data_IF_316669602165
#
_entry.id   IF_316669602165
#
_cell.length_a   1.000
_cell.length_b   1.000
_cell.length_c   1.000
_cell.angle_alpha   90.00
_cell.angle_beta   90.00
_cell.angle_gamma   90.00
#
_symmetry.space_group_name_H-M   'P 1'
#
loop_
_entity.id
_entity.type
_entity.pdbx_description
1 polymer ?
#
# COMPACT_ATOMS: atom_id res chain seq x y z
N UNK A 1 -42.72 18.45 12.43
CA UNK A 1 -41.71 17.72 11.45
C UNK A 1 -40.10 18.04 12.02
N UNK A 2 -39.76 16.95 12.66
CA UNK A 2 -38.62 17.57 13.14
C UNK A 2 -37.58 16.95 11.66
N UNK A 3 -36.48 18.47 11.72
CA UNK A 3 -35.69 17.73 10.67
C UNK A 3 -34.42 17.35 11.38
N UNK A 4 -33.93 15.95 10.62
CA UNK A 4 -32.85 15.38 11.21
C UNK A 4 -31.78 15.94 11.12
N UNK A 5 -30.65 16.38 11.86
CA UNK A 5 -29.57 16.95 11.96
C UNK A 5 -28.36 15.77 11.31
N UNK A 6 -28.56 15.73 9.58
CA UNK A 6 -27.58 14.63 9.47
C UNK A 6 -26.20 15.35 9.92
N UNK A 7 -25.15 14.79 10.71
CA UNK A 7 -24.05 15.50 10.66
C UNK A 7 -23.34 15.58 9.91
N UNK A 8 -22.73 16.60 9.45
CA UNK A 8 -21.67 16.68 7.85
C UNK A 8 -20.70 16.10 7.93
N UNK A 9 -20.65 14.57 7.87
CA UNK A 9 -19.36 14.00 7.61
C UNK A 9 -19.66 13.61 6.17
N UNK A 10 -18.73 12.67 5.54
CA UNK A 10 -18.42 12.74 4.47
C UNK A 10 -18.00 11.11 4.27
N UNK A 11 -17.96 10.18 3.05
CA UNK A 11 -17.36 8.93 3.23
C UNK A 11 -15.85 9.13 3.17
N UNK A 12 -15.14 8.16 3.42
CA UNK A 12 -13.89 8.22 2.96
C UNK A 12 -13.80 7.94 1.21
N UNK A 13 -14.43 7.24 0.47
CA UNK A 13 -15.04 7.40 -0.99
C UNK A 13 -14.78 8.98 -1.69
N UNK A 14 -15.86 9.86 -1.16
CA UNK A 14 -16.30 10.90 -1.41
C UNK A 14 -15.07 12.03 -1.27
N UNK A 15 -14.32 12.07 0.07
CA UNK A 15 -12.58 12.56 0.13
C UNK A 15 -11.96 11.87 -0.67
N UNK A 16 -11.76 10.41 -1.22
CA UNK A 16 -10.75 10.50 -2.09
C UNK A 16 -11.08 11.21 -3.42
N UNK A 17 -12.73 11.07 -4.12
CA UNK A 17 -13.43 11.73 -5.24
C UNK A 17 -12.27 12.95 -4.84
N UNK A 18 -12.72 14.28 -3.88
CA UNK A 18 -12.19 15.42 -3.47
C UNK A 18 -10.52 15.69 -3.49
N UNK A 19 -9.59 14.46 -3.66
CA UNK A 19 -8.38 15.02 -3.47
C UNK A 19 -7.69 13.94 -4.55
N UNK A 20 -8.66 13.79 -5.85
CA UNK A 20 -8.18 13.19 -6.95
C UNK A 20 -7.73 14.09 -8.14
N UNK A 21 -8.58 15.29 -8.06
CA UNK A 21 -7.34 16.24 -9.11
C UNK A 21 -7.08 17.23 -8.85
N UNK A 22 -6.00 17.42 -9.73
CA UNK A 22 -4.59 18.53 -9.84
C UNK A 22 -4.00 18.19 -7.99
N UNK A 23 -4.05 17.00 -7.87
CA UNK A 23 -3.30 16.23 -6.77
C UNK A 23 -1.62 16.73 -6.47
N UNK A 24 -1.09 16.60 -5.84
CA UNK A 24 0.29 16.73 -5.46
C UNK A 24 1.15 15.40 -4.85
N UNK A 25 0.81 14.18 -5.85
CA UNK A 25 1.04 13.15 -5.35
C UNK A 25 2.52 13.13 -5.76
N UNK A 26 3.31 12.14 -5.45
CA UNK A 26 4.45 12.12 -6.06
C UNK A 26 4.75 10.93 -6.93
N UNK A 27 5.20 10.75 -8.06
CA UNK A 27 5.34 10.27 -9.37
C UNK A 27 5.36 8.64 -8.34
N UNK A 28 5.40 7.98 -9.22
CA UNK A 28 5.31 6.34 -9.16
C UNK A 28 6.63 6.07 -10.00
N UNK A 29 7.14 5.30 -8.62
CA UNK A 29 8.71 5.06 -9.75
C UNK A 29 8.21 3.57 -10.02
N UNK A 30 9.51 3.00 -10.71
CA UNK A 30 9.92 1.64 -11.15
C UNK A 30 10.84 0.77 -10.45
N UNK A 31 11.71 1.63 -9.96
CA UNK A 31 13.02 1.58 -9.28
C UNK A 31 13.58 0.33 -8.78
N UNK A 32 12.51 -0.28 -8.12
CA UNK A 32 12.47 -1.65 -6.99
C UNK A 32 12.61 -3.14 -8.17
N UNK A 33 11.77 -2.39 -9.17
CA UNK A 33 11.96 -3.97 -10.19
C UNK A 33 13.02 -4.81 -10.29
N UNK A 34 12.77 -6.53 -9.80
CA UNK A 34 13.98 -7.04 -10.10
C UNK A 34 14.25 -7.24 -8.75
N UNK A 35 13.84 -6.46 -7.79
CA UNK A 35 14.58 -6.62 -6.23
C UNK A 35 14.04 -7.61 -5.41
N UNK A 36 14.77 -7.87 -4.87
CA UNK A 36 14.31 -8.95 -3.40
C UNK A 36 14.63 -8.01 -2.27
N UNK A 37 14.00 -8.22 -1.05
CA UNK A 37 14.43 -7.15 0.07
C UNK A 37 13.39 -8.59 1.24
N UNK A 38 14.53 -8.57 2.09
CA UNK A 38 14.12 -8.82 3.47
C UNK A 38 14.20 -8.19 4.56
N UNK A 39 12.71 -7.86 5.16
CA UNK A 39 12.59 -7.09 6.21
C UNK A 39 12.32 -7.87 7.42
N UNK A 40 13.30 -7.79 8.22
CA UNK A 40 13.23 -7.91 10.12
C UNK A 40 12.64 -7.17 11.05
N UNK A 41 11.57 -7.49 11.89
CA UNK A 41 10.93 -6.57 12.62
C UNK A 41 11.73 -6.92 13.71
N UNK A 42 11.15 -6.40 15.00
CA UNK A 42 11.53 -5.98 16.20
C UNK A 42 10.87 -7.35 16.94
N UNK A 43 9.58 -7.42 16.60
CA UNK A 43 8.91 -8.84 17.14
C UNK A 43 9.30 -10.09 16.66
N UNK A 44 10.43 -10.16 16.19
CA UNK A 44 10.52 -11.29 15.75
C UNK A 44 10.33 -11.90 13.62
N UNK A 45 9.63 -11.31 13.20
CA UNK A 45 8.87 -10.87 11.66
C UNK A 45 10.38 -11.09 10.65
N UNK A 46 10.00 -12.08 9.90
CA UNK A 46 10.86 -11.63 8.98
C UNK A 46 10.16 -12.16 7.44
N UNK A 47 10.06 -11.06 6.85
CA UNK A 47 9.12 -10.79 5.33
C UNK A 47 9.92 -10.53 4.71
N UNK A 48 10.41 -11.54 3.65
CA UNK A 48 10.32 -11.80 2.10
C UNK A 48 9.81 -10.69 1.42
N UNK A 49 9.90 -9.62 0.36
CA UNK A 49 9.60 -9.04 -0.46
C UNK A 49 10.33 -9.26 -1.74
N UNK A 50 9.18 -9.40 -3.10
CA UNK A 50 10.06 -9.77 -4.27
C UNK A 50 8.81 -8.95 -5.21
N UNK A 51 9.56 -7.98 -5.80
CA UNK A 51 9.45 -7.10 -6.56
C UNK A 51 8.88 -7.45 -8.07
N UNK A 52 8.05 -7.27 -8.59
CA UNK A 52 8.11 -6.94 -10.26
C UNK A 52 7.26 -5.76 -10.45
N UNK A 53 7.47 -5.31 -12.26
CA UNK A 53 7.35 -4.07 -12.50
C UNK A 53 6.03 -3.77 -12.09
N UNK A 54 4.94 -4.43 -11.63
CA UNK A 54 3.82 -3.69 -10.97
C UNK A 54 3.02 -4.70 -9.73
N UNK A 55 3.69 -5.80 -9.79
CA UNK A 55 3.34 -6.66 -8.57
C UNK A 55 4.67 -6.79 -7.59
N UNK A 56 3.89 -6.88 -6.37
CA UNK A 56 4.94 -7.10 -5.05
C UNK A 56 4.02 -8.66 -4.60
N UNK A 57 5.11 -9.78 -4.36
CA UNK A 57 4.81 -10.54 -3.53
C UNK A 57 5.58 -10.52 -2.50
N UNK A 58 4.69 -11.35 -1.46
CA UNK A 58 5.29 -11.05 0.13
C UNK A 58 5.27 -12.45 0.57
N UNK A 59 6.15 -12.97 1.55
CA UNK A 59 6.26 -13.78 2.05
C UNK A 59 7.02 -14.31 3.31
N UNK A 60 5.84 -14.26 4.86
CA UNK A 60 7.00 -14.37 5.98
C UNK A 60 7.90 -15.75 5.83
N UNK A 61 9.04 -15.68 6.29
CA UNK A 61 10.00 -16.22 6.33
C UNK A 61 9.95 -18.07 6.91
N UNK A 62 8.96 -17.92 7.97
CA UNK A 62 8.37 -19.38 8.81
C UNK A 62 7.64 -19.76 7.63
N UNK A 63 6.88 -19.69 6.60
CA UNK A 63 5.89 -19.61 5.99
C UNK A 63 4.35 -19.68 6.16
N UNK A 64 4.06 -19.00 7.15
CA UNK A 64 2.71 -19.37 7.74
C UNK A 64 1.25 -18.28 7.14
N UNK A 65 2.34 -17.07 6.04
CA UNK A 65 1.21 -16.66 5.31
C UNK A 65 2.21 -15.77 4.21
N UNK A 66 1.25 -15.95 3.24
CA UNK A 66 2.20 -14.82 1.55
C UNK A 66 1.30 -14.58 0.90
N UNK A 67 1.56 -13.38 0.13
CA UNK A 67 0.36 -12.87 -0.86
C UNK A 67 1.59 -12.25 -2.26
N UNK A 68 -0.05 -11.80 -2.92
CA UNK A 68 0.64 -11.11 -4.38
C UNK A 68 -0.28 -10.38 -4.26
N UNK A 69 0.11 -8.72 -4.40
CA UNK A 69 -0.63 -7.25 -4.84
C UNK A 69 -0.31 -6.84 -5.86
N UNK A 70 -0.95 -5.69 -6.65
CA UNK A 70 -0.55 -4.52 -7.49
C UNK A 70 0.37 -3.87 -6.28
N UNK A 71 1.25 -3.28 -6.54
CA UNK A 71 2.06 -2.48 -5.58
C UNK A 71 2.05 -0.87 -6.02
N UNK A 72 2.24 0.36 -4.90
CA UNK A 72 2.62 1.33 -5.59
C UNK A 72 3.91 1.80 -4.72
N UNK A 73 4.91 2.76 -5.91
CA UNK A 73 6.03 2.67 -5.14
C UNK A 73 6.25 4.12 -5.43
N UNK A 74 6.80 4.92 -4.26
CA UNK A 74 7.47 6.54 -4.32
C UNK A 74 8.89 6.64 -3.85
N UNK A 75 9.32 7.65 -4.30
CA UNK A 75 10.56 8.16 -4.02
C UNK A 75 10.81 10.03 -3.56
N UNK A 76 10.43 10.29 -2.13
CA UNK A 76 10.60 11.83 -2.09
C UNK A 76 11.89 12.08 -1.80
N UNK A 77 13.11 11.20 -1.85
CA UNK A 77 14.29 11.07 -1.42
C UNK A 77 15.65 10.48 -1.75
N UNK A 78 16.54 10.41 -2.53
CA UNK A 78 16.92 9.75 -3.22
C UNK A 78 17.12 7.80 -2.86
N UNK A 79 16.98 6.68 -2.91
CA UNK A 79 17.49 5.54 -1.91
C UNK A 79 16.30 5.73 -0.96
N UNK A 80 15.42 6.62 -0.57
CA UNK A 80 14.26 6.31 0.00
C UNK A 80 13.27 5.62 -0.62
N UNK A 81 12.43 5.06 -0.23
CA UNK A 81 10.92 4.22 -1.08
C UNK A 81 9.88 4.19 -0.12
N UNK A 82 8.61 4.81 -0.51
CA UNK A 82 7.40 4.75 0.29
C UNK A 82 6.40 3.53 -0.78
N UNK A 83 7.08 1.89 -0.39
CA UNK A 83 6.18 1.07 -0.76
C UNK A 83 4.20 1.08 -0.19
N UNK A 84 3.51 1.06 -1.21
CA UNK A 84 2.04 0.97 -0.65
C UNK A 84 1.36 -0.03 -1.35
N UNK A 85 0.62 -0.63 -0.79
CA UNK A 85 0.01 -2.03 -1.09
C UNK A 85 -1.16 -2.46 -0.32
N UNK A 86 -2.56 -3.54 -0.77
CA UNK A 86 -3.64 -3.75 -0.35
C UNK A 86 -3.33 -5.19 0.06
N UNK A 87 -3.26 -5.82 1.78
CA UNK A 87 -2.98 -6.92 1.77
C UNK A 87 -4.35 -7.86 1.65
N UNK A 88 -4.34 -9.00 0.51
CA UNK A 88 -5.46 -9.63 0.62
C UNK A 88 -5.60 -10.63 1.53
N UNK A 89 -6.26 -10.19 2.36
CA UNK A 89 -6.90 -11.09 3.76
C UNK A 89 -8.23 -11.51 3.40
N UNK A 90 -8.18 -13.16 3.51
CA UNK A 90 -9.55 -13.99 2.94
C UNK A 90 -9.82 -13.88 2.16
N UNK A 91 -9.32 -13.43 0.36
CA UNK A 91 -9.86 -12.71 -0.48
C UNK A 91 -10.74 -11.74 -0.51
N UNK A 92 -10.34 -10.63 0.72
CA UNK A 92 -10.59 -9.36 0.61
C UNK A 92 -9.94 -8.25 0.53
N UNK A 93 -9.82 -7.27 0.05
CA UNK A 93 -9.04 -6.33 -0.24
C UNK A 93 -8.83 -5.34 1.32
#
# INVERSE_FOLDING_TARGET
MSAHSHSGWITVGALADGFAPDNHVLPACGDLAGLERVLHFANGWVIEHAFDSQRLRWRLADGSASGESDYRASSLRENLYLVDFLKQENGRP
#
